data_IF_240154618257
#
_entry.id   IF_240154618257
#
_cell.length_a   1.000
_cell.length_b   1.000
_cell.length_c   1.000
_cell.angle_alpha   90.00
_cell.angle_beta   90.00
_cell.angle_gamma   90.00
#
_symmetry.space_group_name_H-M   'P 1'
#
loop_
_entity.id
_entity.type
_entity.pdbx_description
1 polymer ?
#
# COMPACT_ATOMS: atom_id res chain seq x y z
N UNK A 1 -32.16 -16.08 19.27
CA UNK A 1 -30.73 -16.86 19.14
C UNK A 1 -29.99 -15.66 18.71
N UNK A 2 -29.01 -15.12 19.04
CA UNK A 2 -28.47 -14.10 18.74
C UNK A 2 -27.37 -14.69 17.79
N UNK A 3 -26.63 -15.20 16.45
CA UNK A 3 -25.58 -15.55 15.74
C UNK A 3 -24.82 -14.65 16.29
N UNK A 4 -23.52 -14.91 16.84
CA UNK A 4 -22.11 -14.63 17.18
C UNK A 4 -21.60 -14.98 15.93
N UNK A 5 -21.38 -13.78 14.92
CA UNK A 5 -21.31 -13.35 13.73
C UNK A 5 -19.23 -13.75 13.98
N UNK A 6 -19.00 -14.38 14.50
CA UNK A 6 -17.73 -15.11 14.58
C UNK A 6 -16.55 -14.36 13.23
N UNK A 7 -16.44 -12.86 13.62
CA UNK A 7 -15.26 -11.65 13.55
C UNK A 7 -14.36 -12.62 13.23
N UNK A 8 -13.72 -12.56 11.43
CA UNK A 8 -12.66 -13.80 11.76
C UNK A 8 -11.50 -12.51 12.19
N UNK A 9 -10.62 -13.26 13.02
CA UNK A 9 -9.66 -12.70 14.21
C UNK A 9 -8.19 -12.77 13.23
N UNK A 10 -7.56 -11.63 13.59
CA UNK A 10 -6.58 -11.45 12.75
C UNK A 10 -5.24 -12.51 13.28
N UNK A 11 -4.47 -13.25 12.63
CA UNK A 11 -3.33 -14.24 12.94
C UNK A 11 -2.03 -13.88 13.20
N UNK A 12 -1.67 -13.97 14.26
CA UNK A 12 -0.46 -13.19 15.06
C UNK A 12 0.44 -14.44 15.01
N UNK A 13 1.84 -13.94 14.63
CA UNK A 13 3.01 -14.86 14.29
C UNK A 13 4.52 -14.00 15.38
N UNK A 14 5.07 -15.24 16.11
CA UNK A 14 6.34 -14.60 16.50
C UNK A 14 7.25 -15.32 15.49
N UNK A 15 7.57 -14.61 14.55
CA UNK A 15 8.93 -14.58 13.52
C UNK A 15 9.84 -13.71 14.01
N UNK A 16 10.85 -14.35 13.59
CA UNK A 16 12.03 -13.19 14.14
C UNK A 16 12.99 -13.12 12.18
N UNK A 17 12.17 -13.83 11.42
CA UNK A 17 12.96 -13.74 9.56
C UNK A 17 12.29 -12.36 9.42
N UNK A 18 13.48 -11.47 9.34
CA UNK A 18 13.02 -10.21 8.79
C UNK A 18 12.31 -10.45 7.21
N UNK A 19 12.11 -11.17 6.21
CA UNK A 19 11.35 -11.37 5.27
C UNK A 19 10.19 -11.62 5.40
N UNK A 20 9.78 -12.36 6.86
CA UNK A 20 8.26 -12.52 7.19
C UNK A 20 7.87 -11.65 7.88
N UNK A 21 8.48 -11.33 8.25
CA UNK A 21 7.88 -9.70 8.90
C UNK A 21 7.42 -8.44 7.91
N UNK A 22 8.19 -8.15 7.12
CA UNK A 22 8.12 -7.72 5.84
C UNK A 22 6.76 -8.22 4.83
N UNK A 23 6.53 -9.70 5.06
CA UNK A 23 5.47 -9.60 4.39
C UNK A 23 4.05 -10.11 4.91
N UNK A 24 4.19 -10.07 6.51
CA UNK A 24 3.32 -10.12 7.57
C UNK A 24 2.77 -8.41 8.09
N UNK A 25 3.35 -7.31 7.51
CA UNK A 25 3.50 -6.17 7.42
C UNK A 25 2.06 -6.01 6.27
N UNK A 26 2.70 -6.57 4.98
CA UNK A 26 1.50 -6.67 4.30
C UNK A 26 0.37 -7.03 4.00
N UNK A 27 0.34 -8.59 4.90
CA UNK A 27 -0.95 -9.08 5.03
C UNK A 27 -1.38 -7.89 6.14
N UNK A 28 -0.73 -7.56 7.01
CA UNK A 28 -1.36 -6.74 8.57
C UNK A 28 -1.92 -5.44 7.66
N UNK A 29 -1.65 -4.98 6.61
CA UNK A 29 -2.22 -3.77 6.05
C UNK A 29 -3.88 -3.76 5.31
N UNK A 30 -3.50 -4.76 4.19
CA UNK A 30 -4.49 -5.31 3.32
C UNK A 30 -5.56 -5.76 4.23
N UNK A 31 -5.17 -6.85 5.40
CA UNK A 31 -6.72 -7.30 6.18
C UNK A 31 -7.22 -6.25 7.43
N UNK A 32 -6.62 -5.28 7.67
CA UNK A 32 -6.96 -3.72 8.46
C UNK A 32 -7.49 -3.32 6.90
N UNK A 33 -7.30 -2.74 6.13
CA UNK A 33 -8.11 -2.32 5.14
C UNK A 33 -9.49 -2.79 4.32
N UNK A 34 -9.18 -4.35 4.69
CA UNK A 34 -10.80 -5.28 4.20
C UNK A 34 -12.12 -5.03 5.30
N UNK A 35 -13.39 -4.98 4.53
CA UNK A 35 -14.43 -4.90 5.28
C UNK A 35 -15.24 -6.57 4.98
N UNK A 36 -14.81 -7.39 3.69
CA UNK A 36 -15.20 -8.34 3.76
C UNK A 36 -15.02 -9.54 4.16
N UNK A 37 -15.36 -9.79 5.14
CA UNK A 37 -15.23 -11.35 6.05
C UNK A 37 -14.40 -12.66 5.19
N UNK A 38 -15.17 -12.76 3.71
CA UNK A 38 -14.50 -13.76 2.63
C UNK A 38 -12.95 -13.31 2.24
N UNK A 39 -13.12 -12.18 2.45
CA UNK A 39 -11.23 -11.78 1.93
C UNK A 39 -10.64 -12.39 2.80
N UNK A 40 -10.75 -11.98 4.03
CA UNK A 40 -9.56 -11.53 5.60
C UNK A 40 -9.62 -13.14 5.63
N UNK A 41 -10.58 -14.19 5.43
CA UNK A 41 -10.17 -15.61 5.36
C UNK A 41 -9.06 -15.92 4.37
N UNK A 42 -9.25 -15.51 3.60
CA UNK A 42 -8.56 -15.97 2.15
C UNK A 42 -7.15 -15.16 2.19
N UNK A 43 -6.88 -14.05 3.24
CA UNK A 43 -5.50 -13.81 3.38
C UNK A 43 -4.85 -14.27 4.60
N UNK A 44 -5.86 -14.84 5.26
CA UNK A 44 -5.40 -16.16 6.51
C UNK A 44 -4.80 -17.01 6.15
N UNK A 45 -5.56 -17.71 5.19
CA UNK A 45 -4.93 -19.11 4.30
C UNK A 45 -3.73 -18.43 3.67
N UNK A 46 -3.59 -17.54 2.87
CA UNK A 46 -2.26 -17.23 1.88
C UNK A 46 -0.94 -16.65 3.18
N UNK A 47 -1.35 -16.29 4.69
CA UNK A 47 -0.07 -16.08 5.46
C UNK A 47 0.23 -17.36 6.43
N UNK A 48 -0.72 -18.50 6.13
CA UNK A 48 -0.58 -19.34 6.69
C UNK A 48 0.56 -20.64 5.87
N UNK A 49 -0.37 -20.30 4.63
CA UNK A 49 0.70 -20.96 3.19
C UNK A 49 2.16 -19.93 3.05
N UNK A 50 2.32 -19.30 3.62
CA UNK A 50 4.08 -18.60 3.56
C UNK A 50 4.38 -19.04 5.04
N UNK A 51 3.69 -19.47 6.23
CA UNK A 51 4.43 -19.65 7.40
C UNK A 51 5.04 -21.24 7.39
N UNK A 52 4.33 -21.91 6.59
CA UNK A 52 4.47 -23.06 6.16
C UNK A 52 5.14 -23.43 5.50
N UNK A 53 5.84 -22.56 4.36
CA UNK A 53 7.24 -22.59 3.29
C UNK A 53 5.99 -22.91 1.80
N UNK A 54 4.68 -23.50 2.01
CA UNK A 54 4.09 -23.94 1.04
C UNK A 54 4.11 -22.94 -0.06
N UNK A 55 4.30 -21.93 -0.02
CA UNK A 55 4.40 -20.79 -0.87
C UNK A 55 5.22 -20.04 -1.21
N UNK A 56 6.58 -19.79 -1.55
CA UNK A 56 7.50 -18.57 -1.60
C UNK A 56 7.07 -17.29 -1.49
N UNK A 57 7.81 -16.42 -1.26
CA UNK A 57 7.42 -14.55 -1.41
C UNK A 57 7.16 -14.17 -2.18
N UNK A 58 8.01 -14.26 -3.71
CA UNK A 58 7.09 -13.52 -4.65
C UNK A 58 6.10 -13.62 -4.91
N UNK A 59 5.76 -15.31 -4.91
CA UNK A 59 4.04 -15.32 -5.01
C UNK A 59 2.87 -14.91 -4.32
N UNK A 60 3.60 -14.86 -2.83
CA UNK A 60 2.99 -14.05 -1.50
C UNK A 60 2.91 -12.48 -1.94
N UNK A 61 3.54 -12.24 -2.70
CA UNK A 61 3.40 -10.53 -2.93
C UNK A 61 2.67 -10.24 -4.17
N UNK A 62 2.61 -11.60 -5.02
CA UNK A 62 1.74 -11.28 -6.63
C UNK A 62 -0.20 -11.04 -5.84
N UNK A 63 0.12 -12.54 -5.05
CA UNK A 63 -1.48 -13.08 -4.83
C UNK A 63 -2.36 -11.76 -3.81
N UNK A 64 -1.19 -10.93 -2.76
CA UNK A 64 -1.86 -9.89 -1.96
C UNK A 64 -1.50 -8.96 -2.82
N UNK A 65 -0.99 -8.28 -4.07
CA UNK A 65 -1.10 -6.79 -4.51
C UNK A 65 -2.55 -7.45 -5.58
N UNK A 66 -2.62 -8.40 -5.85
CA UNK A 66 -4.83 -8.62 -6.23
C UNK A 66 -5.49 -7.82 -5.20
N UNK A 67 -5.03 -8.00 -4.20
CA UNK A 67 -6.28 -7.55 -2.99
C UNK A 67 -5.92 -6.15 -2.95
N UNK A 68 -5.09 -5.50 -2.95
CA UNK A 68 -4.66 -4.22 -2.68
C UNK A 68 -5.04 -3.69 -4.01
N UNK A 69 -5.31 -4.17 -4.90
CA UNK A 69 -5.36 -2.91 -6.14
C UNK A 69 -7.04 -2.76 -6.29
N UNK A 70 -7.98 -3.76 -5.41
CA UNK A 70 -9.12 -3.89 -4.81
C UNK A 70 -9.65 -2.63 -4.14
N UNK A 71 -8.57 -2.38 -2.84
CA UNK A 71 -9.11 -1.49 -2.58
C UNK A 71 -8.34 -0.36 -2.62
N UNK A 72 -6.75 -0.22 -2.80
CA UNK A 72 -6.26 0.91 -2.33
C UNK A 72 -6.40 1.97 -3.84
N UNK A 73 -6.42 1.41 -4.77
CA UNK A 73 -7.48 2.83 -5.75
C UNK A 73 -5.77 3.69 -6.33
N UNK A 74 -4.74 3.73 -5.46
CA UNK A 74 -4.07 4.50 -5.65
C UNK A 74 -2.69 4.08 -6.82
N UNK A 75 -3.11 3.77 -7.92
CA UNK A 75 -1.96 3.66 -9.23
C UNK A 75 -1.16 4.22 -8.81
N UNK A 76 0.07 3.74 -8.54
CA UNK A 76 1.49 4.52 -8.25
C UNK A 76 1.96 5.38 -9.87
N UNK A 77 1.05 6.56 -9.60
CA UNK A 77 1.15 7.73 -11.00
C UNK A 77 3.08 8.21 -10.62
N UNK A 78 3.68 7.62 -11.50
CA UNK A 78 5.14 7.99 -11.24
C UNK A 78 4.84 9.18 -11.82
N UNK A 79 4.98 10.30 -10.60
CA UNK A 79 5.31 12.19 -11.14
C UNK A 79 6.22 12.05 -11.96
N UNK A 80 6.43 12.65 -13.19
CA UNK A 80 6.98 12.73 -14.23
C UNK A 80 7.71 13.89 -13.70
N UNK A 81 8.77 14.30 -13.60
CA UNK A 81 9.62 15.07 -12.57
C UNK A 81 9.70 16.01 -14.33
N UNK A 82 9.46 17.22 -14.16
CA UNK A 82 9.34 18.00 -15.31
C UNK A 82 10.51 19.40 -15.08
N UNK A 83 11.71 19.15 -15.38
CA UNK A 83 12.69 20.11 -15.64
C UNK A 83 12.10 21.29 -16.37
N UNK A 84 13.01 22.41 -15.96
CA UNK A 84 13.35 23.78 -17.31
C UNK A 84 14.41 24.37 -17.39
N UNK A 85 14.82 24.75 -18.41
CA UNK A 85 15.91 25.51 -18.82
C UNK A 85 16.32 26.85 -17.41
N UNK A 86 17.45 26.96 -17.03
CA UNK A 86 17.95 27.89 -15.95
C UNK A 86 17.55 29.43 -16.03
N UNK A 87 17.78 30.14 -17.38
CA UNK A 87 17.22 31.22 -17.64
C UNK A 87 15.56 31.11 -17.96
N UNK A 88 14.71 30.58 -18.42
CA UNK A 88 13.22 30.42 -18.45
C UNK A 88 12.86 30.50 -16.51
N UNK A 89 13.71 29.71 -15.89
CA UNK A 89 13.08 29.72 -14.69
C UNK A 89 13.21 31.26 -14.25
N UNK A 90 14.75 31.45 -14.36
CA UNK A 90 14.88 32.77 -14.11
C UNK A 90 14.29 33.75 -14.66
N UNK A 91 13.79 34.18 -15.30
CA UNK A 91 12.17 34.64 -15.91
C UNK A 91 11.43 34.30 -15.46
N UNK A 92 10.47 33.95 -15.46
CA UNK A 92 9.41 33.41 -14.54
C UNK A 92 9.56 34.24 -13.12
N UNK A 93 10.58 33.79 -12.48
CA UNK A 93 10.89 34.26 -11.19
C UNK A 93 10.92 36.12 -10.92
N UNK A 94 11.38 36.74 -11.92
CA UNK A 94 11.52 37.71 -11.93
C UNK A 94 10.16 38.40 -12.25
N UNK A 95 9.01 37.85 -13.00
CA UNK A 95 7.68 38.05 -13.45
C UNK A 95 7.04 38.03 -12.20
N UNK A 96 7.27 36.97 -11.75
CA UNK A 96 6.39 36.39 -10.62
C UNK A 96 6.96 37.78 -9.07
N UNK A 97 7.81 37.87 -9.19
CA UNK A 97 8.39 39.45 -8.30
C UNK A 97 8.23 40.80 -8.79
N UNK A 98 8.08 40.96 -9.79
CA UNK A 98 7.30 41.83 -10.24
C UNK A 98 5.68 41.89 -10.26
N UNK A 99 5.22 41.36 -10.17
CA UNK A 99 3.34 40.72 -9.61
C UNK A 99 3.34 41.03 -8.65
N UNK A 100 4.01 40.19 -7.86
CA UNK A 100 4.12 40.22 -6.10
C UNK A 100 4.27 41.80 -5.60
N UNK A 101 5.23 42.44 -6.12
CA UNK A 101 5.21 44.25 -5.77
C UNK A 101 4.42 45.36 -6.23
N UNK A 102 3.97 44.72 -7.68
CA UNK A 102 2.68 45.72 -8.17
C UNK A 102 1.44 45.52 -7.85
N UNK A 103 0.96 43.81 -7.56
CA UNK A 103 -0.42 43.42 -7.24
C UNK A 103 -1.14 44.13 -6.16
N UNK A 104 -1.81 45.17 -6.47
CA UNK A 104 -2.88 45.83 -5.39
C UNK A 104 -3.94 44.44 -4.88
#
# INVERSE_FOLDING_TARGET
>A
MATEEESITKLTFDSTDFKFLAAYGAYSKVFDETIKEDVKQQLNELVTQLSSDEIGYPQFYRRIGDFREEYDGREFRRARIQGSRKFAYRRKEQERARIKRHKR
#
